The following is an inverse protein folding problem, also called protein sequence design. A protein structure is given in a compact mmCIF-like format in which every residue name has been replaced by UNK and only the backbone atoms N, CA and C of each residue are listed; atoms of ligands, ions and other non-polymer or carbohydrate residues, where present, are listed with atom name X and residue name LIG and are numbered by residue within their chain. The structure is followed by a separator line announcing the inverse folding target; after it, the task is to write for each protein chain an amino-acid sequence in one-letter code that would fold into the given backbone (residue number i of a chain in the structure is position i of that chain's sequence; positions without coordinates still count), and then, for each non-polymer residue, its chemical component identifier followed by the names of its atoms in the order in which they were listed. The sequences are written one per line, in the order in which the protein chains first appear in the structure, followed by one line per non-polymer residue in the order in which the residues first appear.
data_IF_267529130911
#
_entry.id   IF_267529130911
#
_cell.length_a   1.000
_cell.length_b   1.000
_cell.length_c   1.000
_cell.angle_alpha   90.00
_cell.angle_beta   90.00
_cell.angle_gamma   90.00
#
_symmetry.space_group_name_H-M   'P 1'
#
loop_
_entity.id
_entity.type
_entity.pdbx_description
1 polymer ?
#
# COMPACT_ATOMS: atom_id res chain seq x y z
N UNK A 1 -9.87 1.72 -2.97
CA UNK A 1 -11.45 0.64 -2.68
C UNK A 1 -11.60 0.48 -1.28
N UNK A 2 -12.88 0.60 -1.00
CA UNK A 2 -13.53 0.70 0.43
C UNK A 2 -14.28 -0.67 0.14
N UNK A 3 -14.32 -1.64 1.07
CA UNK A 3 -15.47 -2.36 1.75
C UNK A 3 -15.99 -2.38 2.44
N UNK A 4 -17.28 -2.98 2.85
CA UNK A 4 -18.02 -2.79 4.13
C UNK A 4 -18.99 -3.91 3.68
N UNK A 5 -19.36 -4.68 4.70
CA UNK A 5 -20.01 -6.55 4.88
C UNK A 5 -21.76 -5.45 5.87
N UNK A 6 -22.58 -5.93 5.13
CA UNK A 6 -24.26 -5.68 5.29
C UNK A 6 -24.69 -6.56 6.48
N UNK A 7 -23.94 -7.83 6.51
CA UNK A 7 -24.29 -8.64 7.43
C UNK A 7 -23.36 -9.74 8.56
N UNK A 8 -23.10 -10.23 9.61
CA UNK A 8 -22.43 -10.43 10.22
C UNK A 8 -21.52 -11.70 9.27
N UNK A 9 -22.40 -12.65 8.75
CA UNK A 9 -21.73 -13.71 7.99
C UNK A 9 -20.88 -12.88 6.85
N UNK A 10 -21.00 -11.69 6.13
CA UNK A 10 -19.99 -10.41 4.93
C UNK A 10 -18.89 -10.42 6.28
N UNK A 11 -19.08 -9.86 7.39
CA UNK A 11 -18.58 -9.34 7.86
C UNK A 11 -17.18 -9.97 8.29
N UNK A 12 -17.59 -11.00 8.61
CA UNK A 12 -16.69 -12.13 8.79
C UNK A 12 -15.89 -12.99 7.80
N UNK A 13 -15.71 -13.16 6.93
CA UNK A 13 -15.67 -13.70 5.56
C UNK A 13 -15.12 -12.30 5.07
N UNK A 14 -15.42 -11.27 5.07
CA UNK A 14 -14.39 -10.43 4.22
C UNK A 14 -13.22 -9.95 5.38
N UNK A 15 -13.24 -10.26 6.80
CA UNK A 15 -12.00 -10.25 8.03
C UNK A 15 -11.46 -11.52 7.33
N UNK A 16 -11.92 -12.66 7.06
CA UNK A 16 -10.80 -13.47 7.23
C UNK A 16 -10.24 -13.06 5.40
N UNK A 17 -10.43 -12.60 4.58
CA UNK A 17 -9.78 -12.23 3.56
C UNK A 17 -8.95 -11.33 3.58
N UNK A 18 -9.32 -10.42 4.22
CA UNK A 18 -7.67 -8.96 5.09
C UNK A 18 -6.92 -9.95 5.56
N UNK A 19 -7.38 -10.95 6.53
CA UNK A 19 -6.64 -11.59 7.29
C UNK A 19 -5.47 -12.56 6.61
N UNK A 20 -6.17 -13.44 5.65
CA UNK A 20 -5.12 -13.69 4.87
C UNK A 20 -4.48 -13.20 3.80
N UNK A 21 -4.24 -12.13 3.57
CA UNK A 21 -3.88 -11.54 2.67
C UNK A 21 -4.58 -11.88 1.10
N UNK A 22 -5.62 -12.38 1.46
CA UNK A 22 -6.25 -13.14 -0.09
C UNK A 22 -6.95 -11.96 -0.85
N UNK A 23 -7.06 -10.53 -0.60
CA UNK A 23 -7.50 -9.89 -1.50
C UNK A 23 -6.36 -8.47 -1.67
N UNK A 24 -6.42 -8.60 -3.02
CA UNK A 24 -5.29 -8.19 -3.91
C UNK A 24 -5.77 -6.49 -4.34
N UNK A 25 -5.35 -5.70 -3.41
CA UNK A 25 -5.56 -4.20 -4.03
C UNK A 25 -4.68 -3.48 -4.62
N UNK A 26 -5.09 -3.29 -6.18
CA UNK A 26 -4.30 -2.46 -7.23
C UNK A 26 -4.82 -0.79 -7.45
N UNK A 27 -3.92 -0.06 -7.14
CA UNK A 27 -4.21 1.39 -7.31
C UNK A 27 -3.26 1.94 -8.64
N UNK A 28 -3.82 3.00 -9.06
CA UNK A 28 -3.48 3.83 -9.66
C UNK A 28 -2.85 5.46 -9.59
N UNK A 29 -1.47 5.20 -9.53
CA UNK A 29 -0.44 6.37 -9.04
C UNK A 29 -0.32 7.72 -10.00
N UNK A 30 -0.51 8.55 -9.98
CA UNK A 30 0.63 9.90 -10.88
C UNK A 30 1.53 10.02 -9.80
N UNK A 31 2.78 9.72 -9.89
CA UNK A 31 4.09 10.25 -9.30
C UNK A 31 4.69 11.14 -9.93
N UNK A 32 5.73 11.87 -9.39
CA UNK A 32 6.44 12.86 -9.99
C UNK A 32 7.84 12.07 -10.40
N UNK A 33 7.87 12.31 -11.43
CA UNK A 33 9.78 11.81 -12.13
C UNK A 33 9.45 10.85 -13.37
N UNK A 34 10.04 10.41 -14.24
CA UNK A 34 9.93 9.00 -14.82
C UNK A 34 10.57 8.05 -14.88
N UNK A 35 9.73 7.10 -13.99
CA UNK A 35 10.00 5.23 -13.67
C UNK A 35 9.90 4.45 -15.08
N UNK A 36 10.73 4.11 -14.86
CA UNK A 36 11.45 3.09 -16.57
C UNK A 36 10.96 1.71 -16.03
N UNK A 37 11.08 1.21 -14.65
CA UNK A 37 11.32 -0.16 -14.12
C UNK A 37 10.46 -0.33 -13.17
N UNK A 38 9.64 -1.79 -12.98
CA UNK A 38 8.63 -1.99 -12.11
C UNK A 38 9.85 -2.26 -10.62
N UNK A 39 8.93 -2.29 -9.85
CA UNK A 39 9.54 -2.74 -8.28
C UNK A 39 8.90 -3.03 -6.97
N UNK A 40 9.33 -3.55 -6.22
CA UNK A 40 9.24 -4.04 -5.37
C UNK A 40 10.07 -3.32 -3.87
N UNK A 41 9.19 -2.57 -3.22
CA UNK A 41 9.88 -1.84 -2.13
C UNK A 41 9.32 -2.29 -0.47
N UNK A 42 10.98 -2.71 0.34
CA UNK A 42 10.19 -2.70 1.56
C UNK A 42 10.77 -1.77 2.76
N UNK A 43 10.12 -1.43 4.19
CA UNK A 43 9.99 -0.98 4.47
C UNK A 43 9.50 -1.07 5.92
N UNK A 44 9.31 -0.11 7.18
CA UNK A 44 8.78 0.07 8.63
C UNK A 44 7.91 0.92 8.63
N UNK A 45 6.49 0.87 8.78
CA UNK A 45 6.34 2.50 9.12
C UNK A 45 6.31 2.51 10.47
N UNK A 46 6.02 3.47 11.13
CA UNK A 46 5.58 4.04 12.50
C UNK A 46 4.59 4.76 12.43
N UNK A 47 3.62 5.14 13.23
CA UNK A 47 2.79 6.01 13.52
C UNK A 47 3.19 7.02 14.45
N UNK A 48 2.89 7.99 14.70
CA UNK A 48 3.04 8.92 15.58
C UNK A 48 1.60 9.14 15.95
N UNK A 49 0.67 8.48 16.90
CA UNK A 49 -0.23 8.38 17.56
C UNK A 49 -1.12 10.22 17.75
N UNK A 50 0.05 10.69 18.33
CA UNK A 50 -0.27 12.16 18.83
C UNK A 50 -0.63 13.21 17.67
N UNK A 51 0.44 13.10 16.86
CA UNK A 51 0.53 13.68 15.73
C UNK A 51 -0.18 13.42 14.62
N UNK A 52 -0.77 12.26 14.33
CA UNK A 52 -1.39 10.97 13.39
C UNK A 52 -0.53 11.38 12.04
N UNK A 53 1.03 11.41 11.64
CA UNK A 53 1.94 11.41 11.12
C UNK A 53 2.58 9.94 11.01
N UNK A 54 2.40 9.56 9.80
CA UNK A 54 3.48 8.34 9.83
C UNK A 54 4.83 8.42 9.07
N UNK A 55 5.65 8.18 9.37
CA UNK A 55 7.47 7.97 9.04
C UNK A 55 8.02 6.47 8.56
N UNK A 56 8.46 6.39 7.63
CA UNK A 56 9.06 5.34 7.00
C UNK A 56 10.29 5.52 7.37
N UNK A 57 10.72 3.98 7.54
CA UNK A 57 12.25 3.51 8.30
C UNK A 57 12.52 2.42 7.02
N UNK A 58 14.23 2.13 6.82
CA UNK A 58 14.94 0.98 5.97
C UNK A 58 14.66 0.14 7.13
N UNK A 59 14.95 0.08 8.70
CA UNK A 59 15.43 -0.90 9.31
C UNK A 59 14.15 -0.66 10.34
N UNK A 60 13.89 -1.93 11.14
CA UNK A 60 12.98 -2.19 12.23
C UNK A 60 13.26 -1.05 13.13
N UNK A 61 12.25 0.26 13.88
CA UNK A 61 11.83 0.74 14.95
C UNK A 61 11.54 -0.14 16.11
N UNK A 62 11.77 0.56 17.08
CA UNK A 62 10.05 0.46 18.46
C UNK A 62 8.95 0.80 17.81
N UNK A 63 7.75 0.26 17.99
CA UNK A 63 6.67 0.14 17.32
C UNK A 63 6.09 0.07 16.34
N UNK A 64 6.97 0.30 15.12
CA UNK A 64 7.08 0.24 13.64
C UNK A 64 6.69 -1.40 13.27
N UNK A 65 5.87 -1.25 12.18
CA UNK A 65 5.08 -2.19 10.97
C UNK A 65 6.03 -2.43 9.87
N UNK A 66 5.83 -3.72 9.81
CA UNK A 66 6.57 -3.84 8.12
C UNK A 66 5.84 -3.19 7.30
N UNK A 67 6.10 -2.45 6.31
CA UNK A 67 5.24 -2.56 5.07
C UNK A 67 5.80 -3.11 3.38
N UNK A 68 5.47 -3.33 2.64
CA UNK A 68 5.83 -3.97 0.97
C UNK A 68 4.57 -2.92 0.49
N UNK A 69 5.56 -2.86 -0.65
CA UNK A 69 4.83 -2.25 -2.12
C UNK A 69 4.99 -2.40 -3.02
N UNK A 70 4.56 -3.34 -3.95
CA UNK A 70 4.90 -3.42 -5.84
C UNK A 70 4.47 -2.59 -6.45
N UNK A 71 5.14 -1.67 -7.76
CA UNK A 71 4.94 -0.96 -8.42
C UNK A 71 5.34 -1.38 -9.78
N UNK A 72 4.55 -1.22 -10.88
CA UNK A 72 4.69 -1.14 -11.90
C UNK A 72 4.42 0.46 -13.11
N UNK A 73 5.28 0.90 -13.53
CA UNK A 73 4.86 1.75 -14.61
C UNK A 73 4.31 1.19 -15.96
N UNK A 74 2.82 2.49 -16.12
CA UNK A 74 2.09 1.98 -17.34
C UNK A 74 2.22 2.98 -18.46
N UNK A 75 3.11 4.32 -18.16
CA UNK A 75 3.36 5.12 -19.01
C UNK A 75 3.60 6.59 -18.18
N UNK A 76 4.53 7.41 -19.22
CA UNK A 76 4.96 8.44 -18.64
C UNK A 76 4.49 9.86 -19.73
N UNK A 77 4.95 10.81 -19.21
CA UNK A 77 4.68 11.87 -19.96
C UNK A 77 5.94 13.58 -20.31
N UNK A 78 7.12 12.14 -19.35
CA UNK A 78 8.22 13.03 -19.21
C UNK A 78 8.31 13.71 -17.79
N UNK A 79 7.70 14.07 -17.23
CA UNK A 79 7.65 15.09 -15.87
C UNK A 79 6.97 13.77 -14.82
N UNK A 80 5.53 13.18 -15.25
CA UNK A 80 5.14 12.43 -14.31
C UNK A 80 4.90 11.39 -14.54
N UNK A 81 5.16 9.75 -13.58
CA UNK A 81 4.63 8.72 -14.66
C UNK A 81 3.21 8.18 -13.59
N UNK A 82 2.46 7.42 -14.40
CA UNK A 82 1.24 6.79 -13.97
C UNK A 82 1.83 5.29 -13.23
N UNK A 83 1.80 4.91 -12.44
CA UNK A 83 2.15 3.16 -11.82
C UNK A 83 0.71 2.75 -11.92
N UNK A 84 1.02 1.39 -11.87
CA UNK A 84 -0.14 0.81 -10.98
C UNK A 84 0.53 -0.23 -9.84
N UNK A 85 0.01 0.04 -8.68
CA UNK A 85 0.95 0.12 -7.20
C UNK A 85 -0.46 -1.56 -6.85
N UNK A 86 0.40 -2.19 -5.74
CA UNK A 86 -0.36 -3.56 -5.49
C UNK A 86 0.21 -2.90 -3.74
N UNK A 87 -0.94 -3.82 -3.06
CA UNK A 87 -0.85 -3.14 -1.42
C UNK A 87 -1.80 -4.49 -0.74
#
# INVERSE_FOLDING_TARGET
LIAGGKSLAGLQTLSELFHDRTLHKYYLCLVRGVIREENYIKGYLHKDKKTNKVTIYKEKKEDSLPIETAYRPLGDNGELTLLEVHL
#
